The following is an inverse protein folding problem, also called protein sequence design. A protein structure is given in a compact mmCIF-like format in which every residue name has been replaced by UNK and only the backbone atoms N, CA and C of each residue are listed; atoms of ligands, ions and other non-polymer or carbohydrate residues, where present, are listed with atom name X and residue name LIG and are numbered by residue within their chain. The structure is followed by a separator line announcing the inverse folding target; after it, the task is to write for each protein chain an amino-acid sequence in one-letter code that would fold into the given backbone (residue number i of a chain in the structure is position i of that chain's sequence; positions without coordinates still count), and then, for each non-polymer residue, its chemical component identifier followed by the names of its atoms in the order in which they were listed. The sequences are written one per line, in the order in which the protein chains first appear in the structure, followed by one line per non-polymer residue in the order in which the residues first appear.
data_IF_241185735702
#
_entry.id   IF_241185735702
#
_cell.length_a   1.000
_cell.length_b   1.000
_cell.length_c   1.000
_cell.angle_alpha   90.00
_cell.angle_beta   90.00
_cell.angle_gamma   90.00
#
_symmetry.space_group_name_H-M   'P 1'
#
loop_
_entity.id
_entity.type
_entity.pdbx_description
1 polymer ?
#
# COMPACT_ATOMS: atom_id res chain seq x y z
N UNK A 1 -6.56 5.20 13.11
CA UNK A 1 -5.44 4.47 12.19
C UNK A 1 -4.47 5.12 11.50
N UNK A 2 -3.19 5.18 11.19
CA UNK A 2 -1.91 6.00 10.34
C UNK A 2 -1.75 5.15 9.56
N UNK A 3 -1.59 5.61 7.90
CA UNK A 3 -0.86 4.74 6.94
C UNK A 3 0.45 5.17 6.54
N UNK A 4 1.26 4.92 6.52
CA UNK A 4 2.71 5.13 6.79
C UNK A 4 3.26 4.47 5.16
N UNK A 5 3.55 5.17 4.41
CA UNK A 5 4.06 4.90 3.17
C UNK A 5 5.81 5.62 3.06
N UNK A 6 6.52 4.16 2.75
CA UNK A 6 8.07 4.67 2.97
C UNK A 6 8.42 3.58 1.51
N UNK A 7 9.58 4.12 0.69
CA UNK A 7 10.27 3.56 -0.19
C UNK A 7 10.39 2.18 -0.08
N UNK A 8 10.40 1.22 0.69
CA UNK A 8 10.59 0.04 0.97
C UNK A 8 9.21 -0.60 1.51
N UNK A 9 8.22 0.05 1.81
CA UNK A 9 7.02 -0.89 2.85
C UNK A 9 6.01 0.38 2.98
N UNK A 10 4.45 -0.30 3.49
CA UNK A 10 3.81 -0.20 3.81
C UNK A 10 3.17 -0.41 4.84
N UNK A 11 3.15 0.62 6.15
CA UNK A 11 3.18 0.80 7.32
C UNK A 11 1.67 0.77 7.84
N UNK A 12 0.38 -0.27 8.81
CA UNK A 12 -0.36 0.10 9.30
C UNK A 12 -0.27 0.32 10.62
N UNK A 13 -0.43 1.87 11.51
CA UNK A 13 -0.13 2.23 12.37
C UNK A 13 -1.19 2.52 13.23
N UNK A 14 -1.43 2.85 14.39
CA UNK A 14 -3.00 2.85 14.94
C UNK A 14 -3.33 2.10 15.58
N UNK A 15 -3.23 0.47 15.35
CA UNK A 15 -3.92 -0.06 15.97
C UNK A 15 -3.10 -1.29 17.09
N UNK A 16 -4.16 -2.54 17.65
CA UNK A 16 -3.17 -3.26 18.66
C UNK A 16 -2.14 -3.99 17.85
N UNK A 17 -2.04 -4.07 16.61
CA UNK A 17 -0.95 -4.29 16.10
C UNK A 17 -0.22 -3.67 14.46
N UNK A 18 0.93 -3.71 14.05
CA UNK A 18 1.55 -2.63 13.35
C UNK A 18 2.02 -3.45 12.16
N UNK A 19 0.86 -3.45 11.34
CA UNK A 19 1.56 -4.58 9.97
C UNK A 19 1.92 -3.96 9.30
N UNK A 20 2.67 -4.72 8.53
CA UNK A 20 3.57 -3.99 7.32
C UNK A 20 4.10 -4.80 5.97
N UNK A 21 3.86 -4.16 4.88
CA UNK A 21 4.01 -4.78 3.58
C UNK A 21 5.08 -4.54 2.60
N UNK A 22 5.77 -5.26 2.31
CA UNK A 22 6.81 -4.66 1.86
C UNK A 22 6.49 -4.39 -0.10
N UNK A 23 6.50 -3.27 -0.34
CA UNK A 23 6.70 -3.34 -1.86
C UNK A 23 6.86 -4.39 -2.58
N UNK A 24 7.56 -4.97 -2.70
CA UNK A 24 7.88 -6.21 -3.62
C UNK A 24 7.43 -7.57 -3.30
N UNK A 25 6.51 -7.56 -2.26
CA UNK A 25 5.42 -8.38 -2.10
C UNK A 25 3.93 -8.24 -2.01
N UNK A 26 3.80 -6.57 -2.21
CA UNK A 26 2.61 -6.15 -3.13
C UNK A 26 2.72 -6.37 -4.54
N UNK A 27 1.17 -7.28 -4.64
CA UNK A 27 1.19 -7.51 -6.33
C UNK A 27 0.04 -6.26 -6.94
N UNK A 28 -0.34 -5.66 -6.07
CA UNK A 28 -1.17 -4.48 -7.05
C UNK A 28 -1.66 -3.69 -5.75
N UNK A 29 -2.25 -2.18 -5.85
CA UNK A 29 -2.82 -1.47 -5.17
C UNK A 29 -4.19 -0.85 -5.55
N UNK A 30 -5.23 -1.26 -5.61
CA UNK A 30 -6.67 -0.58 -5.02
C UNK A 30 -7.52 0.27 -4.95
N UNK A 31 -7.85 1.15 -5.20
CA UNK A 31 -8.79 2.02 -4.63
C UNK A 31 -10.14 2.05 -5.26
N UNK A 32 -11.20 2.09 -3.82
CA UNK A 32 -12.78 2.14 -3.69
C UNK A 32 -12.88 2.76 -3.12
N UNK A 33 -14.03 3.77 -3.26
CA UNK A 33 -14.07 5.08 -2.80
C UNK A 33 -13.23 5.78 -1.57
N UNK A 34 -13.02 5.39 -0.45
CA UNK A 34 -12.54 5.94 0.19
C UNK A 34 -11.43 4.88 1.02
N UNK A 35 -11.40 4.00 0.50
CA UNK A 35 -10.55 2.81 1.07
C UNK A 35 -9.47 2.19 0.01
N UNK A 36 -8.22 2.07 0.69
CA UNK A 36 -7.21 1.61 -0.23
C UNK A 36 -7.28 0.26 0.10
N UNK A 37 -6.92 -0.94 -0.94
CA UNK A 37 -6.70 -2.34 -0.75
C UNK A 37 -4.85 -2.79 -1.26
N UNK A 38 -4.32 -2.78 -0.36
CA UNK A 38 -3.00 -3.61 -0.72
C UNK A 38 -2.95 -5.16 -0.56
N UNK A 39 -2.69 -5.65 -1.81
CA UNK A 39 -3.61 -7.00 -2.51
C UNK A 39 -1.90 -7.79 -2.65
N UNK A 40 -1.44 -8.51 -1.74
CA UNK A 40 -0.19 -9.36 -1.50
C UNK A 40 -0.31 -10.54 -2.39
N UNK A 41 0.69 -10.48 -3.18
CA UNK A 41 1.55 -11.41 -4.35
C UNK A 41 1.21 -13.10 -3.70
N UNK A 42 0.88 -14.01 -3.96
CA UNK A 42 0.74 -14.79 -3.08
C UNK A 42 -0.22 -15.33 -2.46
N UNK A 43 -1.07 -14.59 -2.17
CA UNK A 43 -2.42 -14.08 -1.01
C UNK A 43 -3.74 -13.76 -1.48
N UNK A 44 -4.98 -14.82 -1.01
CA UNK A 44 -6.29 -14.01 -1.37
C UNK A 44 -6.62 -12.83 -0.56
N UNK A 45 -5.83 -12.84 0.58
CA UNK A 45 -6.74 -11.36 1.14
C UNK A 45 -5.12 -10.52 1.40
N UNK A 46 -6.06 -9.38 1.25
CA UNK A 46 -5.06 -7.75 1.67
C UNK A 46 -5.01 -7.08 2.48
N UNK A 47 -4.92 -6.22 2.65
CA UNK A 47 -4.89 -5.00 3.58
C UNK A 47 -5.99 -4.05 3.56
N UNK A 48 -6.49 -3.73 3.86
CA UNK A 48 -7.38 -2.40 3.79
C UNK A 48 -7.29 -1.95 4.69
N UNK A 49 -7.59 -0.03 4.15
CA UNK A 49 -7.05 0.81 4.73
C UNK A 49 -8.02 2.13 4.33
N UNK A 50 -8.89 2.33 5.61
CA UNK A 50 -10.07 3.31 4.70
C UNK A 50 -9.56 5.14 5.43
N UNK A 51 -9.74 5.93 4.58
CA UNK A 51 -8.83 7.10 4.42
C UNK A 51 -10.03 7.92 4.70
N UNK A 52 -9.56 8.97 5.55
CA UNK A 52 -10.33 10.70 5.78
C UNK A 52 -11.89 10.88 4.58
N UNK A 53 -10.80 11.13 3.43
CA UNK A 53 -11.81 11.65 2.23
C UNK A 53 -11.43 10.91 0.96
N UNK A 54 -12.45 10.49 0.05
CA UNK A 54 -11.78 10.46 -1.32
C UNK A 54 -10.69 10.99 -2.17
N UNK A 55 -10.44 12.31 -1.55
CA UNK A 55 -9.42 12.55 -2.23
C UNK A 55 -7.76 11.80 -1.59
N UNK A 56 -7.74 12.05 -0.12
CA UNK A 56 -7.24 11.55 0.24
C UNK A 56 -6.59 9.99 -0.02
N UNK A 57 -7.51 9.06 -0.42
CA UNK A 57 -7.59 7.81 -1.03
C UNK A 57 -7.04 7.86 -2.58
N UNK A 58 -7.69 8.87 -3.02
CA UNK A 58 -7.10 9.02 -4.90
C UNK A 58 -5.14 9.17 -4.23
N UNK A 59 -5.03 10.08 -3.34
CA UNK A 59 -3.72 10.84 -3.40
C UNK A 59 -2.62 9.25 -2.96
N UNK A 60 -3.23 8.74 -1.89
CA UNK A 60 -2.37 7.58 -1.44
C UNK A 60 -2.16 6.98 -2.30
N UNK A 61 -3.36 6.33 -2.99
CA UNK A 61 -3.13 5.11 -4.07
C UNK A 61 -2.45 5.41 -5.28
N UNK A 62 -2.23 6.45 -5.47
CA UNK A 62 -1.33 7.52 -6.66
C UNK A 62 0.38 6.94 -6.11
N UNK A 63 0.43 7.42 -5.00
CA UNK A 63 2.30 7.50 -4.42
C UNK A 63 2.03 5.89 -3.77
N UNK A 64 1.20 5.07 -3.17
CA UNK A 64 1.44 3.75 -3.09
C UNK A 64 1.48 2.76 -4.44
N UNK A 65 1.30 3.62 -5.74
CA UNK A 65 1.45 2.86 -7.06
C UNK A 65 2.52 3.14 -7.26
N UNK A 66 3.15 4.30 -7.62
CA UNK A 66 4.47 4.88 -7.58
C UNK A 66 5.68 4.26 -6.78
N UNK A 67 5.16 4.08 -5.69
CA UNK A 67 6.52 3.31 -4.56
C UNK A 67 6.41 1.68 -5.29
N UNK A 68 5.33 1.69 -5.32
CA UNK A 68 5.51 -0.02 -5.68
C UNK A 68 6.36 -0.15 -6.54
N UNK A 69 5.69 0.45 -7.80
CA UNK A 69 6.31 0.46 -9.21
C UNK A 69 8.08 0.99 -9.24
N UNK A 70 8.54 1.94 -8.15
CA UNK A 70 9.78 2.31 -8.18
C UNK A 70 10.59 0.80 -7.63
N UNK A 71 10.04 0.04 -6.64
CA UNK A 71 10.31 -0.53 -5.80
C UNK A 71 10.61 -2.11 -6.64
N UNK A 72 9.93 -2.29 -8.08
CA UNK A 72 9.96 -3.38 -8.69
C UNK A 72 10.59 -2.93 -10.01
N UNK A 73 10.74 -1.73 -10.00
CA UNK A 73 12.09 -1.58 -11.06
C UNK A 73 13.17 -1.31 -10.55
N UNK A 74 13.82 -1.09 -9.56
CA UNK A 74 15.21 -1.20 -8.80
C UNK A 74 15.29 -2.54 -8.74
N UNK A 75 14.74 -3.81 -8.43
CA UNK A 75 14.93 -5.14 -8.50
C UNK A 75 14.73 -5.32 -10.21
N UNK A 76 14.45 -4.94 -11.06
CA UNK A 76 14.09 -5.70 -12.39
C UNK A 76 15.30 -5.33 -12.96
N UNK A 77 16.19 -3.97 -12.32
CA UNK A 77 17.75 -3.70 -13.23
C UNK A 77 18.53 -4.72 -12.42
N UNK A 78 18.47 -5.30 -11.84
CA UNK A 78 19.47 -5.78 -11.31
C UNK A 78 19.76 -7.60 -11.87
#
# INVERSE_FOLDING_TARGET
GRLLLTSSRVVFAGGSRTPAVAWHATREVLQRDRDLLFVRAGADEGYRFRCNSFVDALCGAAIARHLMRSARGLNAKC
#
